data_IF_130450575276
#
_entry.id   IF_130450575276
#
_cell.length_a   1.000
_cell.length_b   1.000
_cell.length_c   1.000
_cell.angle_alpha   90.00
_cell.angle_beta   90.00
_cell.angle_gamma   90.00
#
_symmetry.space_group_name_H-M   'P 1'
#
loop_
_entity.id
_entity.type
_entity.pdbx_description
1 polymer ?
#
# COMPACT_ATOMS: atom_id res chain seq x y z
N UNK A 1 10.09 -13.99 -5.10
CA UNK A 1 9.72 -13.22 -4.05
C UNK A 1 10.01 -11.54 -3.93
N UNK A 2 9.17 -10.50 -3.84
CA UNK A 2 9.12 -9.58 -4.46
C UNK A 2 10.63 -9.03 -3.61
N UNK A 3 11.38 -9.21 -2.26
CA UNK A 3 11.44 -8.75 -1.69
C UNK A 3 13.07 -8.31 -2.21
N UNK A 4 13.31 -9.42 -2.96
CA UNK A 4 15.19 -8.62 -3.26
C UNK A 4 15.12 -7.24 -4.15
N UNK A 5 14.30 -7.17 -5.15
CA UNK A 5 14.80 -6.10 -5.72
C UNK A 5 14.13 -5.11 -5.06
N UNK A 6 13.59 -4.83 -3.72
CA UNK A 6 12.80 -3.70 -2.84
C UNK A 6 14.24 -3.76 -2.11
N UNK A 7 14.81 -4.82 -1.37
CA UNK A 7 16.28 -4.42 -0.67
C UNK A 7 17.22 -3.98 -1.72
N UNK A 8 17.28 -4.02 -2.98
CA UNK A 8 17.98 -3.64 -4.11
C UNK A 8 18.05 -2.04 -4.02
N UNK A 9 16.52 -1.44 -4.18
CA UNK A 9 16.02 -0.39 -4.13
C UNK A 9 15.71 0.64 -2.96
N UNK A 10 15.51 0.15 -1.96
CA UNK A 10 15.19 0.66 -0.39
C UNK A 10 16.81 0.63 0.54
N UNK A 11 17.58 -0.13 0.33
CA UNK A 11 18.81 -0.10 1.14
C UNK A 11 18.67 -0.78 2.45
N UNK A 12 19.64 -1.42 3.18
CA UNK A 12 19.71 -2.57 4.18
C UNK A 12 19.64 -1.30 5.76
N UNK A 13 18.81 -0.19 5.61
CA UNK A 13 17.80 0.88 6.45
C UNK A 13 16.48 0.90 6.54
N UNK A 14 16.06 0.02 5.71
CA UNK A 14 14.79 -0.22 5.26
C UNK A 14 14.20 -1.61 5.66
N UNK A 15 15.24 -2.47 6.12
CA UNK A 15 14.54 -3.79 6.18
C UNK A 15 13.44 -4.13 7.09
N UNK A 16 12.99 -3.54 7.94
CA UNK A 16 11.54 -3.44 8.84
C UNK A 16 10.89 -3.13 8.03
N UNK A 17 10.64 -2.33 7.28
CA UNK A 17 9.39 -1.49 6.06
C UNK A 17 9.44 -2.70 4.98
N UNK A 18 10.34 -3.58 4.40
CA UNK A 18 10.25 -5.14 3.61
C UNK A 18 9.87 -5.81 4.38
N UNK A 19 9.77 -6.07 5.60
CA UNK A 19 9.42 -7.73 6.35
C UNK A 19 7.80 -6.86 6.60
N UNK A 20 7.72 -5.87 7.17
CA UNK A 20 6.07 -5.73 7.54
C UNK A 20 4.88 -4.95 6.46
N UNK A 21 5.83 -4.08 6.28
CA UNK A 21 4.51 -3.36 4.92
C UNK A 21 4.34 -4.25 3.84
N UNK A 22 4.79 -5.42 3.30
CA UNK A 22 3.86 -6.25 2.18
C UNK A 22 2.81 -6.94 3.04
N UNK A 23 2.60 -7.22 4.22
CA UNK A 23 1.97 -8.03 5.17
C UNK A 23 1.00 -7.51 5.84
N UNK A 24 1.14 -6.01 5.99
CA UNK A 24 0.25 -5.16 6.65
C UNK A 24 -1.23 -4.69 5.55
N UNK A 25 -0.06 -4.91 3.63
CA UNK A 25 -0.59 -4.41 2.51
C UNK A 25 -1.60 -5.24 2.25
N UNK A 26 -1.28 -6.57 2.55
CA UNK A 26 -2.66 -7.62 2.07
C UNK A 26 -3.63 -7.88 3.34
N UNK A 27 -3.29 -7.42 4.10
CA UNK A 27 -4.19 -7.11 5.55
C UNK A 27 -5.46 -5.98 5.70
N UNK A 28 -5.06 -4.78 4.77
CA UNK A 28 -5.57 -3.77 4.59
C UNK A 28 -6.68 -4.09 3.31
N UNK A 29 -6.02 -4.99 1.89
CA UNK A 29 -6.54 -5.12 1.09
C UNK A 29 -7.80 -5.93 1.56
N UNK A 30 -7.09 -7.13 2.14
CA UNK A 30 -8.35 -8.00 2.82
C UNK A 30 -9.26 -7.76 3.43
N UNK A 31 -9.27 -6.76 4.62
CA UNK A 31 -10.20 -6.32 5.80
C UNK A 31 -10.93 -5.08 4.27
N UNK A 32 -10.88 -4.17 3.84
CA UNK A 32 -11.63 -3.30 2.95
C UNK A 32 -12.39 -3.69 1.88
N UNK A 33 -11.57 -4.89 1.27
CA UNK A 33 -12.36 -5.82 0.38
C UNK A 33 -13.93 -5.91 0.94
N UNK A 34 -13.20 -7.15 1.68
CA UNK A 34 -14.26 -8.51 2.46
C UNK A 34 -15.52 -7.25 3.52
N UNK A 35 -15.50 -6.02 3.96
CA UNK A 35 -16.00 -5.09 3.86
C UNK A 35 -16.93 -4.78 2.93
N UNK A 36 -16.03 -3.86 2.07
CA UNK A 36 -17.28 -3.59 0.92
C UNK A 36 -18.01 -4.78 0.12
N UNK A 37 -18.04 -5.85 0.13
CA UNK A 37 -18.49 -6.69 -0.02
C UNK A 37 -19.76 -7.53 0.66
N UNK A 38 -19.24 -7.19 1.66
CA UNK A 38 -20.47 -7.74 2.86
C UNK A 38 -21.50 -6.36 3.05
N UNK A 39 -21.00 -4.96 2.29
CA UNK A 39 -21.79 -4.21 2.42
C UNK A 39 -22.97 -4.10 1.77
N UNK A 40 -24.24 -3.57 1.84
CA UNK A 40 -25.66 -3.38 1.17
C UNK A 40 -25.50 -2.67 0.07
N UNK A 41 -26.33 -2.87 -0.68
CA UNK A 41 -25.94 -2.17 -2.20
C UNK A 41 -26.73 -0.64 -1.50
N UNK A 42 -25.72 0.59 -2.54
CA UNK A 42 -26.73 1.63 -1.95
C UNK A 42 -25.58 2.68 -3.01
N UNK A 43 -26.35 4.16 -3.16
CA UNK A 43 -26.09 5.04 -4.12
C UNK A 43 -24.75 5.44 -3.44
N UNK A 44 -24.60 5.33 -1.93
CA UNK A 44 -23.14 5.23 -1.22
C UNK A 44 -22.20 4.38 -1.63
N UNK A 45 -22.35 3.16 -1.75
CA UNK A 45 -21.62 2.27 -1.97
C UNK A 45 -20.91 2.38 -3.21
N UNK A 46 -19.52 2.63 -3.58
CA UNK A 46 -18.25 2.75 -4.51
C UNK A 46 -19.13 1.34 -5.44
N UNK A 47 -18.71 1.71 -6.76
CA UNK A 47 -18.44 0.32 -7.52
C UNK A 47 -16.78 -0.28 -7.42
N UNK A 48 -16.84 -1.25 -8.19
CA UNK A 48 -15.59 -2.08 -7.85
C UNK A 48 -14.51 -1.36 -8.06
N UNK A 49 -14.15 -0.87 -9.21
CA UNK A 49 -12.92 -0.19 -9.50
C UNK A 49 -12.74 1.15 -8.63
N UNK A 50 -13.59 1.92 -8.28
CA UNK A 50 -13.84 3.13 -7.79
C UNK A 50 -12.78 2.59 -6.20
N UNK A 51 -13.78 1.40 -5.88
CA UNK A 51 -12.94 1.03 -4.47
C UNK A 51 -11.54 0.60 -4.59
N UNK A 52 -11.58 -0.41 -5.39
CA UNK A 52 -9.87 -1.07 -5.61
C UNK A 52 -9.09 -0.07 -6.21
N UNK A 53 -9.07 1.40 -6.39
CA UNK A 53 -8.39 2.70 -7.07
C UNK A 53 -7.80 2.93 -5.81
N UNK A 54 -9.27 3.33 -4.72
CA UNK A 54 -9.22 4.20 -3.55
C UNK A 54 -8.14 2.86 -2.40
N UNK A 55 -8.19 1.54 -2.36
CA UNK A 55 -7.60 0.81 -1.26
C UNK A 55 -6.17 0.97 -1.82
N UNK A 56 -5.92 1.00 -3.29
CA UNK A 56 -4.64 1.27 -4.08
C UNK A 56 -3.92 2.58 -3.43
N UNK A 57 -4.48 3.55 -3.44
CA UNK A 57 -4.38 5.43 -2.88
C UNK A 57 -3.49 5.17 -1.97
N UNK A 58 -4.84 4.20 -0.55
CA UNK A 58 -4.01 4.45 0.47
C UNK A 58 -2.85 3.58 0.90
N UNK A 59 -2.49 2.23 -0.05
CA UNK A 59 -1.35 1.11 -0.26
C UNK A 59 -0.41 2.71 -0.23
N UNK A 60 -0.15 3.19 -1.37
CA UNK A 60 0.59 4.18 -2.18
C UNK A 60 1.16 5.54 -1.36
N UNK A 61 -0.21 5.74 -0.73
CA UNK A 61 0.00 7.13 0.35
C UNK A 61 0.90 6.70 1.65
N UNK A 62 0.48 5.25 1.94
CA UNK A 62 1.24 4.40 3.17
C UNK A 62 2.52 4.52 3.54
N UNK A 63 3.26 4.02 1.94
CA UNK A 63 4.50 3.89 1.86
C UNK A 63 5.39 5.09 1.19
N UNK A 64 4.63 6.10 0.92
CA UNK A 64 5.43 7.35 0.18
C UNK A 64 6.38 8.31 1.24
N UNK A 65 6.33 8.41 2.27
CA UNK A 65 7.02 8.84 2.94
C UNK A 65 8.60 8.17 2.98
N UNK A 66 8.68 7.01 3.24
CA UNK A 66 9.63 5.85 3.06
C UNK A 66 10.07 5.65 2.56
N UNK A 67 9.81 6.01 0.95
CA UNK A 67 10.40 5.84 -0.33
C UNK A 67 10.81 7.46 -0.87
N UNK A 68 10.71 8.98 -0.47
CA UNK A 68 11.11 9.82 -0.49
C UNK A 68 12.98 10.03 0.43
N UNK A 69 12.84 8.95 1.65
CA UNK A 69 13.79 9.48 2.37
C UNK A 69 15.15 9.25 1.14
N UNK A 70 14.74 8.13 0.24
CA UNK A 70 16.14 7.78 -0.57
C UNK A 70 15.94 8.32 -2.11
N UNK A 71 15.21 9.17 -2.59
CA UNK A 71 15.73 9.73 -3.72
C UNK A 71 16.33 11.04 -3.23
N UNK A 72 17.80 11.24 -4.29
CA UNK A 72 19.03 11.89 -3.99
C UNK A 72 18.12 14.01 -4.72
N UNK A 73 17.43 13.42 -5.52
CA UNK A 73 16.06 14.37 -6.21
C UNK A 73 15.29 15.28 -5.19
N UNK A 74 15.30 14.75 -4.01
CA UNK A 74 14.25 15.66 -3.20
C UNK A 74 14.97 15.69 -1.75
N UNK A 75 16.34 15.45 -1.47
CA UNK A 75 16.78 16.61 -0.16
C UNK A 75 17.32 17.31 -0.37
N UNK A 76 16.58 18.65 -1.65
CA UNK A 76 16.91 20.41 -1.83
C UNK A 76 15.72 20.88 -0.75
#
# INVERSE_FOLDING_TARGET
>A
MIARPMREHLGAEKEALIDYWPTAAIGLVRNAGERWLGSPASPAKPDQETMAARITDWLCVGIAPELKINSPEYQQ
#
